data_IF_594769856236
#
_entry.id   IF_594769856236
#
_cell.length_a   1.000
_cell.length_b   1.000
_cell.length_c   1.000
_cell.angle_alpha   90.00
_cell.angle_beta   90.00
_cell.angle_gamma   90.00
#
_symmetry.space_group_name_H-M   'P 1'
#
loop_
_entity.id
_entity.type
_entity.pdbx_description
1 polymer ?
#
# COMPACT_ATOMS: atom_id res chain seq x y z
N UNK A 1 53.13 -27.56 49.17
CA UNK A 1 53.36 -26.51 48.09
C UNK A 1 51.95 -26.53 47.28
N UNK A 2 51.15 -25.69 48.08
CA UNK A 2 50.00 -25.20 47.75
C UNK A 2 49.98 -24.10 46.72
N UNK A 3 49.52 -24.19 45.08
CA UNK A 3 49.88 -23.26 44.14
C UNK A 3 48.84 -21.91 44.26
N UNK A 4 48.88 -21.51 44.98
CA UNK A 4 48.18 -20.00 45.27
C UNK A 4 48.34 -19.17 43.81
N UNK A 5 46.79 -19.56 43.29
CA UNK A 5 45.93 -18.75 41.58
C UNK A 5 45.81 -17.17 42.52
N UNK A 6 47.04 -16.59 42.10
CA UNK A 6 47.14 -14.73 42.27
C UNK A 6 46.19 -14.83 40.75
N UNK A 7 44.74 -14.55 41.41
CA UNK A 7 43.98 -13.81 40.06
C UNK A 7 44.02 -12.32 40.11
N UNK A 8 45.06 -11.92 38.67
CA UNK A 8 45.56 -10.61 38.62
C UNK A 8 44.32 -9.75 38.50
N UNK A 9 43.91 -8.50 39.07
CA UNK A 9 42.78 -7.76 39.36
C UNK A 9 42.50 -7.32 38.04
N UNK A 10 40.98 -7.27 37.83
CA UNK A 10 40.97 -6.44 36.57
C UNK A 10 39.68 -5.11 36.89
N UNK A 11 40.99 -4.08 36.99
CA UNK A 11 40.66 -2.50 37.40
C UNK A 11 39.46 -2.28 36.43
N UNK A 12 38.12 -2.04 36.83
CA UNK A 12 37.55 -0.71 36.10
C UNK A 12 37.57 0.40 36.68
N UNK A 13 38.54 1.25 36.00
CA UNK A 13 38.32 2.50 36.27
C UNK A 13 37.39 3.51 35.10
N UNK A 14 36.32 4.15 35.64
CA UNK A 14 35.49 5.09 34.92
C UNK A 14 34.59 4.82 34.59
N UNK A 15 33.55 5.44 35.71
CA UNK A 15 32.18 6.14 35.55
C UNK A 15 31.11 5.79 33.95
N UNK A 16 30.03 4.37 34.76
CA UNK A 16 29.10 4.70 34.32
C UNK A 16 28.07 3.66 35.59
N UNK A 17 27.06 4.74 36.47
CA UNK A 17 26.47 4.35 37.52
C UNK A 17 25.59 4.33 36.60
N UNK A 18 24.74 2.76 36.72
CA UNK A 18 23.40 2.55 36.63
C UNK A 18 22.47 2.30 38.12
N UNK A 19 21.79 3.09 38.19
CA UNK A 19 21.12 3.50 39.06
C UNK A 19 20.16 2.01 39.28
N UNK A 20 20.01 1.49 40.49
CA UNK A 20 19.24 0.18 40.76
C UNK A 20 19.11 -0.71 40.53
N UNK A 21 19.37 -2.12 40.51
CA UNK A 21 19.33 -3.31 39.40
C UNK A 21 17.70 -3.10 38.71
N UNK A 22 16.61 -3.08 40.13
CA UNK A 22 15.70 -3.06 39.68
C UNK A 22 15.26 -2.15 38.11
N UNK A 23 15.80 -0.64 38.00
CA UNK A 23 15.50 0.38 36.92
C UNK A 23 16.12 -0.74 35.57
N UNK A 24 17.16 -1.53 35.71
CA UNK A 24 17.72 -2.42 34.37
C UNK A 24 16.84 -3.27 33.83
N UNK A 25 15.92 -4.10 34.87
CA UNK A 25 14.69 -5.65 34.88
C UNK A 25 14.03 -4.52 33.99
N UNK A 26 13.42 -3.62 34.94
CA UNK A 26 11.87 -3.10 34.14
C UNK A 26 12.68 -2.51 32.69
N UNK A 27 13.37 -2.02 32.53
CA UNK A 27 14.18 -1.13 31.30
C UNK A 27 14.04 -2.92 30.02
N UNK A 28 15.12 -3.46 30.66
CA UNK A 28 14.60 -4.98 30.02
C UNK A 28 13.27 -5.69 29.41
N UNK A 29 12.71 -5.80 30.63
CA UNK A 29 10.85 -5.80 30.24
C UNK A 29 10.10 -5.04 29.09
N UNK A 30 9.97 -3.73 29.47
CA UNK A 30 9.76 -2.59 28.96
C UNK A 30 10.26 -2.82 27.08
N UNK A 31 11.84 -3.04 26.95
CA UNK A 31 12.44 -3.22 25.69
C UNK A 31 11.20 -4.63 25.10
N UNK A 32 11.53 -5.51 25.96
CA UNK A 32 10.83 -7.08 25.48
C UNK A 32 9.75 -6.47 25.02
N UNK A 33 8.79 -5.77 25.57
CA UNK A 33 7.27 -5.70 25.30
C UNK A 33 7.25 -5.11 24.16
N UNK A 34 8.46 -3.73 24.01
CA UNK A 34 8.31 -3.02 22.64
C UNK A 34 8.85 -3.15 21.79
N UNK A 35 9.58 -4.35 21.98
CA UNK A 35 10.05 -5.25 20.25
C UNK A 35 8.86 -5.96 19.63
N UNK A 36 8.16 -6.87 20.62
CA UNK A 36 7.58 -7.70 20.40
C UNK A 36 6.13 -7.11 19.77
N UNK A 37 6.14 -5.85 20.50
CA UNK A 37 4.63 -5.09 19.94
C UNK A 37 5.52 -4.39 18.37
N UNK A 38 6.66 -3.99 17.92
CA UNK A 38 7.11 -3.51 16.56
C UNK A 38 6.96 -4.43 15.91
N UNK A 39 7.62 -5.86 16.06
CA UNK A 39 7.15 -7.47 15.12
C UNK A 39 6.22 -7.90 14.62
N UNK A 40 5.11 -7.47 15.96
CA UNK A 40 3.12 -7.63 15.66
C UNK A 40 3.01 -6.92 14.59
N UNK A 41 3.39 -5.07 14.70
CA UNK A 41 2.98 -4.56 14.01
C UNK A 41 3.52 -4.63 12.48
N UNK A 42 4.80 -4.98 12.38
CA UNK A 42 5.41 -5.51 10.82
C UNK A 42 5.01 -6.89 10.14
N UNK A 43 4.81 -7.59 11.16
CA UNK A 43 4.23 -8.55 10.21
C UNK A 43 2.78 -8.57 9.94
N UNK A 44 1.47 -7.96 10.81
CA UNK A 44 0.43 -7.44 9.99
C UNK A 44 0.16 -6.72 8.81
N UNK A 45 1.40 -5.55 8.83
CA UNK A 45 1.44 -4.78 7.41
C UNK A 45 2.00 -5.15 6.50
N UNK A 46 2.94 -6.08 6.58
CA UNK A 46 3.84 -7.32 5.29
C UNK A 46 2.34 -8.07 5.09
N UNK A 47 1.30 -8.53 5.85
CA UNK A 47 0.16 -9.80 5.56
C UNK A 47 -0.05 -9.37 4.88
N UNK A 48 -1.03 -8.19 4.70
CA UNK A 48 -2.12 -7.51 4.40
C UNK A 48 -1.67 -6.75 3.21
N UNK A 49 0.09 -6.14 3.42
CA UNK A 49 0.30 -5.69 1.96
C UNK A 49 0.67 -6.43 0.93
N UNK A 50 1.44 -7.80 1.53
CA UNK A 50 1.57 -9.39 0.43
C UNK A 50 0.30 -9.63 0.30
N UNK A 51 -1.40 -9.59 0.74
CA UNK A 51 -2.31 -9.89 0.16
C UNK A 51 -2.89 -9.00 -0.86
N UNK A 52 -2.62 -7.83 -0.75
CA UNK A 52 -3.03 -6.42 -2.03
C UNK A 52 -2.61 -7.11 -2.82
N UNK A 53 -0.80 -6.89 -2.79
CA UNK A 53 -0.08 -7.58 -4.24
C UNK A 53 -0.38 -8.67 -4.89
N UNK A 54 -0.78 -9.45 -4.27
CA UNK A 54 -0.97 -10.33 -5.19
C UNK A 54 -2.53 -10.70 -5.43
N UNK A 55 -2.76 -10.10 -5.05
CA UNK A 55 -4.86 -9.71 -5.53
C UNK A 55 -4.56 -8.66 -7.55
N UNK A 56 -3.36 -7.78 -6.78
CA UNK A 56 -3.05 -6.66 -7.35
C UNK A 56 -2.31 -7.52 -9.12
N UNK A 57 -1.56 -8.24 -8.61
CA UNK A 57 -0.55 -9.16 -9.37
C UNK A 57 -1.79 -10.16 -10.39
N UNK A 58 -2.58 -10.88 -9.51
CA UNK A 58 -3.74 -11.46 -10.64
C UNK A 58 -4.65 -10.96 -11.19
N UNK A 59 -4.90 -9.42 -11.14
CA UNK A 59 -5.41 -8.73 -12.23
C UNK A 59 -4.92 -8.40 -12.92
N UNK A 60 -3.59 -7.87 -12.85
CA UNK A 60 -3.09 -7.04 -13.62
C UNK A 60 -2.46 -8.43 -14.65
N UNK A 61 -2.39 -9.84 -14.21
CA UNK A 61 -1.73 -11.36 -15.22
C UNK A 61 -3.05 -11.20 -15.93
N UNK A 62 -4.38 -11.22 -15.57
CA UNK A 62 -6.27 -11.61 -16.33
C UNK A 62 -5.82 -10.27 -17.23
N UNK A 63 -5.86 -8.91 -16.68
CA UNK A 63 -5.73 -8.03 -18.01
C UNK A 63 -4.39 -8.26 -19.12
N UNK A 64 -2.97 -8.60 -18.74
CA UNK A 64 -2.26 -8.62 -19.41
C UNK A 64 -2.49 -10.12 -20.67
N UNK A 65 -3.40 -11.20 -20.02
CA UNK A 65 -4.34 -12.07 -21.01
C UNK A 65 -5.06 -11.82 -22.18
N UNK A 66 -6.00 -10.77 -21.77
CA UNK A 66 -6.78 -10.30 -22.53
C UNK A 66 -6.45 -9.22 -23.54
N UNK A 67 -5.14 -8.32 -23.20
CA UNK A 67 -4.40 -7.49 -24.05
C UNK A 67 -3.60 -8.22 -25.22
N UNK A 68 -2.94 -9.45 -24.35
CA UNK A 68 -2.52 -10.42 -25.56
C UNK A 68 -3.73 -11.22 -26.62
N UNK A 69 -4.64 -11.62 -26.25
CA UNK A 69 -5.35 -12.21 -27.24
C UNK A 69 -5.98 -11.05 -27.83
N UNK A 70 -6.50 -9.80 -27.72
CA UNK A 70 -7.03 -8.63 -28.17
C UNK A 70 -5.84 -8.27 -29.18
N UNK A 71 -4.64 -8.57 -28.55
CA UNK A 71 -3.82 -8.09 -30.02
C UNK A 71 -3.51 -9.21 -30.65
N UNK A 72 -3.61 -10.51 -30.58
CA UNK A 72 -3.63 -11.43 -31.71
C UNK A 72 -4.43 -11.26 -32.66
N UNK A 73 -5.74 -10.00 -32.81
CA UNK A 73 -6.83 -10.63 -33.78
C UNK A 73 -6.21 -9.55 -34.77
N UNK A 74 -7.06 -9.53 -35.46
CA UNK A 74 -6.49 -8.84 -37.39
C UNK A 74 -6.45 -6.98 -36.35
N UNK A 75 -5.51 -6.37 -37.51
CA UNK A 75 -5.67 -5.14 -36.95
C UNK A 75 -6.76 -3.84 -36.97
N UNK A 76 -7.26 -4.54 -38.17
CA UNK A 76 -8.92 -3.62 -38.08
C UNK A 76 -10.15 -4.44 -37.30
N UNK A 77 -9.50 -4.97 -36.76
CA UNK A 77 -11.21 -5.38 -35.51
C UNK A 77 -10.68 -4.30 -34.42
N UNK A 78 -12.36 -4.00 -34.50
CA UNK A 78 -13.06 -2.80 -33.47
C UNK A 78 -12.45 -3.52 -32.41
N UNK A 79 -12.17 -4.33 -31.53
CA UNK A 79 -11.44 -4.73 -30.20
C UNK A 79 -10.38 -4.25 -30.13
N UNK A 80 -9.24 -4.28 -30.82
CA UNK A 80 -8.02 -3.95 -30.93
C UNK A 80 -7.68 -2.48 -31.50
N UNK A 81 -8.78 -1.45 -32.14
CA UNK A 81 -8.77 -0.49 -32.56
C UNK A 81 -9.55 0.23 -30.79
N UNK A 82 -10.09 0.10 -30.44
CA UNK A 82 -10.52 0.52 -29.34
C UNK A 82 -10.01 0.20 -28.30
N UNK A 83 -8.50 -0.94 -28.15
CA UNK A 83 -7.60 -0.86 -27.10
C UNK A 83 -6.39 0.15 -27.79
N UNK A 84 -6.14 0.88 -28.68
CA UNK A 84 -5.44 1.76 -28.81
C UNK A 84 -5.70 2.95 -28.53
N UNK A 85 -7.62 3.06 -28.82
CA UNK A 85 -8.16 4.67 -28.23
C UNK A 85 -8.45 4.88 -26.89
N UNK A 86 -8.26 3.45 -25.91
CA UNK A 86 -8.45 3.46 -24.60
C UNK A 86 -7.29 4.53 -23.68
N UNK A 87 -6.01 4.72 -24.19
CA UNK A 87 -4.70 4.88 -23.83
C UNK A 87 -4.95 6.02 -23.30
N UNK A 88 -5.72 6.86 -24.80
CA UNK A 88 -5.59 8.61 -24.79
C UNK A 88 -6.79 9.46 -23.74
N UNK A 89 -7.47 8.62 -23.32
CA UNK A 89 -9.07 8.89 -22.96
C UNK A 89 -9.14 9.23 -21.39
N UNK A 90 -8.39 10.18 -20.80
CA UNK A 90 -9.04 11.04 -19.82
C UNK A 90 -10.23 11.44 -20.33
N UNK A 91 -11.11 11.07 -19.96
CA UNK A 91 -13.07 11.76 -20.45
C UNK A 91 -13.11 12.61 -19.33
N UNK A 92 -13.34 13.82 -19.89
CA UNK A 92 -13.32 15.02 -19.28
C UNK A 92 -15.16 14.78 -19.04
N UNK A 93 -15.14 14.32 -17.83
CA UNK A 93 -16.92 14.62 -16.92
C UNK A 93 -17.78 15.76 -17.34
N UNK A 94 -17.99 15.88 -18.55
CA UNK A 94 -19.06 17.00 -19.07
C UNK A 94 -20.34 16.78 -19.40
N UNK A 95 -21.37 16.45 -18.59
CA UNK A 95 -22.66 16.88 -18.75
C UNK A 95 -22.88 18.03 -19.99
N UNK A 96 -23.18 18.06 -21.57
CA UNK A 96 -23.98 18.56 -22.07
C UNK A 96 -25.40 19.34 -21.22
N UNK A 97 -24.93 20.38 -20.59
CA UNK A 97 -26.44 21.22 -20.61
C UNK A 97 -27.08 22.37 -21.62
N UNK A 98 -27.63 21.55 -22.50
CA UNK A 98 -28.57 22.93 -24.02
C UNK A 98 -30.38 21.79 -23.66
N UNK A 99 -30.80 22.81 -23.01
CA UNK A 99 -32.19 22.89 -22.87
C UNK A 99 -32.68 24.06 -23.34
N UNK A 100 -32.42 24.98 -24.28
CA UNK A 100 -33.32 25.84 -24.57
C UNK A 100 -34.99 25.60 -24.98
N UNK A 101 -35.61 25.31 -24.05
CA UNK A 101 -37.09 25.67 -23.86
C UNK A 101 -37.62 26.61 -24.46
N UNK A 102 -38.16 25.95 -26.08
CA UNK A 102 -38.87 27.13 -27.32
C UNK A 102 -39.94 27.76 -26.68
N UNK A 103 -40.06 28.79 -26.73
CA UNK A 103 -41.52 30.02 -27.34
C UNK A 103 -42.57 29.24 -27.14
N UNK A 104 -43.63 29.93 -26.23
CA UNK A 104 -44.71 29.61 -26.12
C UNK A 104 -45.55 30.29 -27.24
N UNK A 105 -46.09 29.90 -28.52
CA UNK A 105 -46.95 30.46 -29.26
C UNK A 105 -48.32 28.87 -28.69
N UNK A 106 -49.02 29.95 -28.12
CA UNK A 106 -50.56 28.95 -27.90
C UNK A 106 -51.12 30.15 -28.76
N UNK A 107 -51.63 30.21 -29.93
CA UNK A 107 -52.83 30.29 -30.73
C UNK A 107 -54.06 29.51 -29.94
N UNK A 108 -55.17 30.07 -29.19
CA UNK A 108 -56.41 29.53 -29.22
C UNK A 108 -57.27 30.20 -30.25
N UNK A 109 -57.98 29.39 -30.87
CA UNK A 109 -59.02 29.51 -31.87
C UNK A 109 -60.41 28.70 -31.23
N UNK A 110 -61.30 30.16 -30.96
CA UNK A 110 -63.03 29.85 -30.89
C UNK A 110 -63.91 28.68 -30.36
N UNK A 111 -64.20 29.59 -29.45
CA UNK A 111 -65.90 29.88 -29.59
C UNK A 111 -66.47 31.18 -29.20
#
# INVERSE_FOLDING_TARGET
>A
MSKQFYCMGRKPGELRKPSSTRYRCLLIVVYAIYFGSVDRTLSATTYYGREQTRFQEEIRKKRWKWTDHTLRKAPNCVTRQALIWNHQGQRRRGRPKNTKTGNGDRHDKNE
#
